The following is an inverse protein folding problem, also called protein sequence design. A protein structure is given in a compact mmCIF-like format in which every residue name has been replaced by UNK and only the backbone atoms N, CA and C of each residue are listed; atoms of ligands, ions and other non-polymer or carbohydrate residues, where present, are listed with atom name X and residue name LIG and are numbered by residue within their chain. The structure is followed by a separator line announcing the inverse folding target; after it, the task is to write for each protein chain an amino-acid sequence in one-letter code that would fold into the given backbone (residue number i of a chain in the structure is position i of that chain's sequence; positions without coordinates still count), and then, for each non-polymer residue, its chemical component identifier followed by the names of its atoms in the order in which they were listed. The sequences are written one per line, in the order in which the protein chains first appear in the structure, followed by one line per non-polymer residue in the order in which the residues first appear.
data_IF_105070377085
#
_entry.id   IF_105070377085
#
_cell.length_a   1.000
_cell.length_b   1.000
_cell.length_c   1.000
_cell.angle_alpha   90.00
_cell.angle_beta   90.00
_cell.angle_gamma   90.00
#
_symmetry.space_group_name_H-M   'P 1'
#
loop_
_entity.id
_entity.type
_entity.pdbx_description
1 polymer ?
#
# COMPACT_ATOMS: atom_id res chain seq x y z
N UNK A 1 -39.93 -22.95 -24.04
CA UNK A 1 -39.00 -23.07 -23.24
C UNK A 1 -37.72 -22.72 -24.16
N UNK A 2 -37.65 -23.31 -25.06
CA UNK A 2 -36.42 -23.36 -26.32
C UNK A 2 -36.04 -21.83 -27.12
N UNK A 3 -37.73 -21.20 -27.56
CA UNK A 3 -37.21 -19.57 -27.77
C UNK A 3 -37.00 -18.74 -26.87
N UNK A 4 -37.59 -18.87 -25.39
CA UNK A 4 -36.95 -17.82 -24.60
C UNK A 4 -35.46 -17.99 -24.19
N UNK A 5 -34.63 -19.42 -24.04
CA UNK A 5 -33.33 -19.25 -24.20
C UNK A 5 -32.29 -18.48 -25.51
N UNK A 6 -32.97 -18.99 -26.44
CA UNK A 6 -33.11 -18.30 -27.57
C UNK A 6 -32.68 -17.01 -27.36
N UNK A 7 -33.90 -15.69 -26.97
CA UNK A 7 -34.40 -14.52 -26.46
C UNK A 7 -32.82 -13.95 -26.11
N UNK A 8 -32.88 -14.99 -25.00
CA UNK A 8 -31.43 -14.51 -24.06
C UNK A 8 -30.27 -14.52 -23.75
N UNK A 9 -30.13 -16.11 -25.76
CA UNK A 9 -28.94 -15.75 -26.23
C UNK A 9 -28.44 -14.38 -26.94
N UNK A 10 -29.76 -13.95 -27.67
CA UNK A 10 -29.77 -12.60 -28.27
C UNK A 10 -29.88 -11.78 -27.92
N UNK A 11 -30.53 -11.77 -26.69
CA UNK A 11 -30.33 -10.32 -26.11
C UNK A 11 -28.82 -9.96 -25.57
N UNK A 12 -28.22 -11.11 -24.97
CA UNK A 12 -26.67 -11.73 -24.76
C UNK A 12 -25.87 -10.99 -25.74
N UNK A 13 -26.34 -11.16 -27.08
CA UNK A 13 -25.01 -10.50 -27.97
C UNK A 13 -25.83 -9.35 -28.64
N UNK A 14 -26.52 -9.02 -28.20
CA UNK A 14 -26.93 -7.24 -28.75
C UNK A 14 -26.31 -6.78 -27.51
N UNK A 15 -26.29 -6.82 -26.36
CA UNK A 15 -25.48 -6.11 -25.22
C UNK A 15 -23.55 -6.36 -25.87
N UNK A 16 -23.51 -6.99 -26.32
CA UNK A 16 -21.91 -7.62 -27.12
C UNK A 16 -21.68 -6.54 -28.17
N UNK A 17 -22.37 -5.91 -28.67
CA UNK A 17 -22.59 -4.88 -29.64
C UNK A 17 -22.83 -3.44 -29.58
N UNK A 18 -22.80 -3.39 -28.22
CA UNK A 18 -22.39 -1.89 -27.68
C UNK A 18 -21.57 -1.77 -27.36
N UNK A 19 -21.09 -0.72 -28.39
CA UNK A 19 -19.30 -0.44 -28.31
C UNK A 19 -18.67 -0.36 -27.08
N UNK A 20 -17.64 -0.87 -27.09
CA UNK A 20 -16.68 -1.09 -25.79
C UNK A 20 -15.43 0.04 -25.35
N UNK A 21 -16.27 0.83 -26.30
CA UNK A 21 -15.36 2.20 -25.60
C UNK A 21 -15.71 2.99 -24.25
N UNK A 22 -15.09 2.40 -22.86
CA UNK A 22 -15.05 3.51 -21.88
C UNK A 22 -13.87 4.59 -22.29
N UNK A 23 -14.27 5.52 -21.64
CA UNK A 23 -13.36 6.66 -21.18
C UNK A 23 -12.90 6.69 -20.33
N UNK A 24 -12.21 7.19 -19.96
CA UNK A 24 -11.18 7.79 -18.53
C UNK A 24 -11.57 9.25 -19.12
N UNK A 25 -11.85 9.52 -17.34
CA UNK A 25 -11.81 11.13 -17.05
C UNK A 25 -11.06 11.59 -16.00
N UNK A 26 -10.22 12.26 -16.09
CA UNK A 26 -9.34 13.04 -15.34
C UNK A 26 -9.93 14.10 -14.23
N UNK A 27 -10.78 14.14 -13.75
CA UNK A 27 -11.08 15.80 -12.74
C UNK A 27 -9.86 16.35 -12.03
N UNK A 28 -9.70 17.66 -12.49
CA UNK A 28 -8.65 18.50 -11.73
C UNK A 28 -7.14 18.16 -11.90
N UNK A 29 -6.62 18.88 -13.42
CA UNK A 29 -5.20 18.89 -13.51
C UNK A 29 -4.20 19.60 -12.50
N UNK A 30 -4.68 20.23 -11.73
CA UNK A 30 -4.00 21.50 -10.75
C UNK A 30 -2.58 19.98 -10.05
N UNK A 31 -3.62 19.40 -9.49
CA UNK A 31 -2.73 18.35 -8.42
C UNK A 31 -2.48 16.93 -8.76
N UNK A 32 -2.74 16.78 -10.17
CA UNK A 32 -2.01 15.07 -10.53
C UNK A 32 -0.88 15.50 -11.23
N UNK A 33 0.25 15.12 -10.72
CA UNK A 33 1.80 15.41 -11.39
C UNK A 33 1.88 13.21 -11.58
N UNK A 34 1.90 13.14 -12.28
CA UNK A 34 2.23 11.38 -12.79
C UNK A 34 4.00 11.64 -12.73
N UNK A 35 4.63 12.46 -12.62
CA UNK A 35 6.04 12.19 -13.43
C UNK A 35 6.47 12.82 -11.98
N UNK A 36 6.08 13.11 -10.89
CA UNK A 36 6.19 13.32 -9.46
C UNK A 36 6.26 12.24 -8.84
N UNK A 37 5.22 11.69 -8.64
CA UNK A 37 5.00 9.64 -8.63
C UNK A 37 5.93 9.16 -8.98
N UNK A 38 6.22 9.46 -10.50
CA UNK A 38 7.56 8.22 -11.22
C UNK A 38 8.67 8.79 -10.34
N UNK A 39 9.29 9.55 -10.41
CA UNK A 39 10.62 10.42 -9.37
C UNK A 39 10.77 9.62 -8.64
N UNK A 40 9.64 10.27 -7.32
CA UNK A 40 9.56 9.71 -5.83
C UNK A 40 9.57 8.21 -5.62
N UNK A 41 8.85 7.60 -6.75
CA UNK A 41 8.41 5.98 -6.58
C UNK A 41 10.15 5.49 -6.98
N UNK A 42 10.82 5.81 -7.74
CA UNK A 42 12.11 5.57 -8.31
C UNK A 42 13.20 6.17 -6.91
N UNK A 43 13.07 6.90 -6.19
CA UNK A 43 13.63 7.45 -4.80
C UNK A 43 13.47 6.27 -3.79
N UNK A 44 11.56 6.23 -3.62
CA UNK A 44 11.59 4.62 -2.82
C UNK A 44 12.21 3.75 -3.03
N UNK A 45 12.40 2.99 -4.09
CA UNK A 45 13.41 1.59 -4.48
C UNK A 45 14.82 1.64 -4.23
N UNK A 46 15.19 3.07 -4.54
CA UNK A 46 16.51 3.34 -4.43
C UNK A 46 16.54 3.13 -2.92
N UNK A 47 16.38 3.62 -1.90
CA UNK A 47 16.16 3.84 -0.52
C UNK A 47 15.60 2.52 0.09
N UNK A 48 14.71 1.61 -0.48
CA UNK A 48 14.47 -0.10 -0.10
C UNK A 48 15.51 -0.88 -0.09
N UNK A 49 15.74 -0.74 -1.86
CA UNK A 49 17.34 -1.32 -1.73
C UNK A 49 18.45 -0.95 -1.12
N UNK A 50 18.83 0.19 -0.61
CA UNK A 50 19.57 0.60 0.09
C UNK A 50 19.68 0.06 1.93
N UNK A 51 18.46 -0.20 2.17
CA UNK A 51 17.87 -0.52 3.47
C UNK A 51 17.50 -1.89 3.86
N UNK A 52 17.39 -2.66 2.29
CA UNK A 52 17.64 -4.05 2.41
C UNK A 52 19.18 -4.67 2.46
N UNK A 53 19.87 -3.82 1.84
CA UNK A 53 21.15 -3.95 1.64
C UNK A 53 22.05 -3.93 3.28
N UNK A 54 21.87 -2.99 3.55
CA UNK A 54 22.48 -2.25 4.77
C UNK A 54 22.08 -3.42 6.13
N UNK A 55 20.65 -3.78 6.21
CA UNK A 55 20.46 -4.50 7.07
C UNK A 55 20.53 -5.95 6.91
N UNK A 56 20.43 -6.52 5.76
CA UNK A 56 21.32 -7.83 5.66
C UNK A 56 22.80 -7.83 5.88
N UNK A 57 23.43 -6.88 5.57
CA UNK A 57 25.00 -6.78 5.95
C UNK A 57 24.79 -7.22 7.88
N UNK A 58 24.35 -6.15 8.32
CA UNK A 58 24.04 -5.88 9.73
C UNK A 58 23.17 -7.50 10.46
N UNK A 59 22.53 -8.26 9.77
CA UNK A 59 21.39 -9.11 10.31
C UNK A 59 20.49 -8.66 10.85
N UNK A 60 19.82 -7.68 10.66
CA UNK A 60 18.81 -7.08 11.18
C UNK A 60 17.72 -7.78 10.41
N UNK A 61 17.91 -8.25 9.17
CA UNK A 61 16.91 -8.31 8.20
C UNK A 61 15.94 -9.56 8.28
N UNK A 62 16.62 -10.33 8.98
CA UNK A 62 15.69 -11.51 9.36
C UNK A 62 15.03 -11.51 10.67
N UNK A 63 15.65 -10.67 11.47
CA UNK A 63 14.81 -10.08 12.60
C UNK A 63 13.27 -9.63 12.48
N UNK A 64 13.36 -8.82 11.29
CA UNK A 64 12.41 -7.58 10.91
C UNK A 64 11.97 -8.06 9.60
N UNK A 65 12.08 -9.38 9.18
CA UNK A 65 11.23 -9.61 8.08
C UNK A 65 9.92 -9.86 7.66
N UNK A 66 9.25 -10.15 9.15
CA UNK A 66 7.68 -10.79 8.89
C UNK A 66 6.72 -9.45 9.79
N UNK A 67 7.60 -7.96 9.64
CA UNK A 67 6.75 -7.20 10.48
C UNK A 67 7.11 -5.84 9.27
N UNK A 68 8.27 -5.07 9.40
CA UNK A 68 8.32 -3.87 8.83
C UNK A 68 8.89 -4.51 7.00
N UNK A 69 9.98 -5.29 6.55
CA UNK A 69 9.87 -5.56 5.72
C UNK A 69 9.03 -6.46 4.75
N UNK A 70 7.64 -7.10 5.59
CA UNK A 70 6.68 -7.43 5.20
C UNK A 70 5.47 -5.90 4.52
N UNK A 71 5.56 -6.03 5.45
CA UNK A 71 4.38 -4.08 4.91
C UNK A 71 5.66 -3.61 3.61
N UNK A 72 7.02 -3.17 3.80
CA UNK A 72 7.20 -2.70 2.66
C UNK A 72 7.41 -3.32 1.51
N UNK A 73 7.46 -4.37 1.91
CA UNK A 73 7.36 -5.53 0.19
C UNK A 73 6.33 -5.55 -0.68
N UNK A 74 5.08 -5.55 0.75
CA UNK A 74 3.97 -5.13 -0.10
C UNK A 74 3.87 -3.88 -0.87
N UNK A 75 3.84 -2.49 0.07
CA UNK A 75 3.87 -1.31 -0.41
C UNK A 75 4.71 -1.48 -2.05
N UNK A 76 6.09 -2.26 -1.91
CA UNK A 76 6.47 -2.00 -2.88
C UNK A 76 5.73 -2.63 -4.08
N UNK A 77 5.06 -3.72 -4.31
CA UNK A 77 4.31 -4.14 -5.32
C UNK A 77 3.79 -3.26 -5.79
N UNK A 78 2.64 -2.56 -4.96
CA UNK A 78 1.75 -1.85 -4.65
C UNK A 78 2.46 -0.23 -5.54
N UNK A 79 3.09 0.01 -5.14
CA UNK A 79 3.71 1.32 -5.71
C UNK A 79 4.63 1.09 -7.13
N UNK A 80 5.26 -0.32 -7.72
CA UNK A 80 5.19 -0.68 -8.83
C UNK A 80 3.65 -0.76 -9.63
N UNK A 81 2.84 -1.20 -9.39
CA UNK A 81 1.76 -1.09 -10.16
C UNK A 81 1.10 0.71 -10.32
N UNK A 82 1.57 1.33 -9.36
CA UNK A 82 0.82 2.65 -9.40
C UNK A 82 1.54 3.26 -10.35
N UNK A 83 2.93 3.33 -10.01
CA UNK A 83 4.08 3.69 -11.36
C UNK A 83 3.95 3.30 -12.75
N UNK A 84 3.46 2.30 -12.68
CA UNK A 84 3.25 1.37 -14.36
C UNK A 84 1.85 2.23 -14.25
N UNK A 85 1.45 2.57 -13.98
CA UNK A 85 0.00 3.30 -14.14
C UNK A 85 -0.05 4.71 -14.70
N UNK A 86 1.27 5.23 -13.80
CA UNK A 86 1.13 6.72 -13.64
C UNK A 86 2.16 6.75 -15.57
N UNK A 87 3.69 5.77 -15.68
CA UNK A 87 3.92 5.89 -17.00
C UNK A 87 2.80 5.74 -17.63
N UNK A 88 1.91 4.76 -18.15
CA UNK A 88 0.94 4.60 -19.25
C UNK A 88 -0.01 6.23 -19.17
N UNK A 89 -0.04 6.54 -17.98
CA UNK A 89 -0.74 8.18 -18.14
C UNK A 89 -0.01 8.71 -18.90
N UNK A 90 1.48 9.18 -18.35
CA UNK A 90 2.49 10.08 -19.02
C UNK A 90 2.65 9.76 -20.51
N UNK A 91 2.87 8.24 -20.94
CA UNK A 91 2.70 8.40 -22.37
C UNK A 91 1.20 8.36 -23.16
N UNK A 92 0.64 8.35 -22.60
CA UNK A 92 -0.53 9.18 -23.13
C UNK A 92 -1.17 10.54 -22.67
N UNK A 93 -0.34 11.06 -22.07
CA UNK A 93 -0.92 12.46 -22.00
C UNK A 93 -1.27 13.58 -23.00
N UNK A 94 -0.30 12.75 -24.20
CA UNK A 94 -0.35 13.70 -25.61
C UNK A 94 -1.45 13.31 -26.63
N UNK A 95 -2.58 12.39 -26.16
CA UNK A 95 -3.89 12.33 -26.76
C UNK A 95 -5.02 12.67 -25.95
N UNK A 96 -4.82 13.44 -25.20
CA UNK A 96 -6.03 13.66 -24.36
C UNK A 96 -6.88 14.50 -24.80
N UNK A 97 -7.75 14.72 -25.29
CA UNK A 97 -8.96 15.19 -25.83
C UNK A 97 -9.97 16.60 -24.40
N UNK A 98 -9.52 17.88 -24.66
CA UNK A 98 -10.09 18.87 -23.81
C UNK A 98 -11.61 19.00 -24.41
N UNK A 99 -12.74 17.79 -23.20
CA UNK A 99 -14.00 18.43 -23.39
C UNK A 99 -14.50 19.56 -22.55
N UNK A 100 -15.10 20.62 -23.14
CA UNK A 100 -15.68 21.56 -22.12
C UNK A 100 -16.40 21.16 -21.95
N UNK A 101 -17.13 20.29 -20.81
CA UNK A 101 -18.49 20.14 -20.50
C UNK A 101 -19.76 21.00 -20.26
N UNK A 102 -19.37 22.48 -20.25
CA UNK A 102 -20.09 23.18 -20.37
C UNK A 102 -20.94 23.34 -19.30
N UNK A 103 -21.32 22.90 -18.28
CA UNK A 103 -21.96 22.55 -17.50
C UNK A 103 -21.47 23.04 -15.92
N UNK A 104 -20.15 23.05 -15.56
CA UNK A 104 -19.51 23.59 -14.95
C UNK A 104 -18.02 23.99 -15.78
N UNK A 105 -16.99 24.91 -15.60
CA UNK A 105 -15.83 25.76 -16.04
C UNK A 105 -14.89 24.49 -15.46
N UNK A 106 -14.62 23.44 -15.26
CA UNK A 106 -13.96 22.36 -14.85
C UNK A 106 -13.78 21.75 -16.36
N UNK A 107 -12.65 21.78 -17.33
CA UNK A 107 -11.90 21.45 -17.96
C UNK A 107 -11.55 19.81 -17.50
N UNK A 108 -12.32 19.06 -18.62
CA UNK A 108 -12.22 17.09 -18.25
C UNK A 108 -11.18 16.69 -19.55
N UNK A 109 -10.36 16.26 -19.05
CA UNK A 109 -9.33 15.39 -19.76
C UNK A 109 -10.06 13.83 -20.21
N UNK A 110 -10.48 13.42 -21.66
CA UNK A 110 -11.06 12.96 -21.74
C UNK A 110 -10.09 11.53 -22.68
N UNK A 111 -9.64 10.65 -22.36
CA UNK A 111 -9.14 9.37 -23.61
C UNK A 111 -9.88 8.17 -23.55
N UNK A 112 -10.06 8.07 -24.84
CA UNK A 112 -11.09 6.85 -25.12
C UNK A 112 -10.04 5.24 -24.96
N UNK A 113 -10.95 4.06 -24.28
CA UNK A 113 -10.03 3.22 -23.54
C UNK A 113 -10.94 2.05 -23.97
N UNK A 114 -10.36 0.74 -23.76
CA UNK A 114 -11.06 -0.81 -23.57
C UNK A 114 -11.93 -0.44 -22.25
N UNK A 115 -12.86 -1.24 -22.25
CA UNK A 115 -13.86 -1.41 -20.23
C UNK A 115 -12.91 -2.55 -19.86
N UNK A 116 -11.84 -3.38 -21.05
CA UNK A 116 -11.04 -3.82 -19.51
C UNK A 116 -10.14 -3.57 -19.08
N UNK A 117 -9.03 -2.16 -19.91
CA UNK A 117 -8.41 -1.63 -19.28
C UNK A 117 -9.11 -0.39 -18.04
N UNK A 118 -9.79 0.07 -18.05
CA UNK A 118 -10.77 0.74 -17.05
C UNK A 118 -11.08 -0.22 -15.80
N UNK A 119 -11.27 -1.32 -16.20
CA UNK A 119 -11.59 -2.59 -14.96
C UNK A 119 -10.26 -2.97 -14.12
N UNK A 120 -9.50 -3.01 -14.98
CA UNK A 120 -8.16 -3.34 -14.75
C UNK A 120 -7.46 -2.21 -13.67
N UNK A 121 -7.27 -0.64 -14.31
CA UNK A 121 -7.00 0.02 -13.41
C UNK A 121 -7.95 0.26 -12.71
N UNK A 122 -9.14 0.46 -12.29
CA UNK A 122 -9.84 0.60 -11.19
C UNK A 122 -9.60 -0.23 -9.80
N UNK A 123 -9.34 -1.88 -10.34
CA UNK A 123 -8.94 -2.86 -9.21
C UNK A 123 -7.57 -2.65 -8.80
N UNK A 124 -6.77 -2.47 -9.82
CA UNK A 124 -5.42 -2.16 -9.22
C UNK A 124 -5.39 -0.33 -8.46
N UNK A 125 -6.29 0.50 -8.54
CA UNK A 125 -6.52 1.36 -7.16
C UNK A 125 -6.75 0.56 -6.29
N UNK A 126 -7.76 -0.13 -6.17
CA UNK A 126 -8.53 -0.86 -4.87
C UNK A 126 -7.46 -1.46 -4.36
N UNK A 127 -6.47 -2.47 -5.32
CA UNK A 127 -5.20 -2.96 -4.67
C UNK A 127 -4.17 -2.32 -3.77
N UNK A 128 -4.45 -1.18 -3.91
CA UNK A 128 -3.73 -0.41 -2.94
C UNK A 128 -4.23 -0.32 -1.63
N UNK A 129 -5.26 -0.62 -1.56
CA UNK A 129 -5.97 -0.41 0.30
C UNK A 129 -5.52 -1.74 0.65
N UNK A 130 -5.49 -2.85 -0.04
CA UNK A 130 -5.18 -4.14 0.61
C UNK A 130 -3.89 -4.22 1.72
N UNK A 131 -3.17 -3.07 1.40
CA UNK A 131 -1.73 -3.14 2.43
C UNK A 131 -2.42 -2.78 3.88
N UNK A 132 -3.99 -2.19 4.32
CA UNK A 132 -4.17 -2.65 5.41
C UNK A 132 -5.01 -3.66 5.51
N UNK A 133 -5.07 -4.30 5.33
CA UNK A 133 -5.06 -6.35 5.60
C UNK A 133 -3.28 -6.54 5.77
N UNK A 134 -2.68 -6.04 5.43
CA UNK A 134 -0.98 -6.19 5.61
C UNK A 134 -1.01 -5.69 7.25
N UNK A 135 -1.05 -4.35 7.33
CA UNK A 135 -0.78 -3.37 8.44
C UNK A 135 -1.90 -4.30 9.62
N UNK A 136 -3.10 -4.78 9.38
CA UNK A 136 -4.10 -5.17 10.46
C UNK A 136 -3.26 -6.44 10.80
N UNK A 137 -3.16 -7.67 9.86
CA UNK A 137 -2.72 -8.83 10.35
C UNK A 137 -1.36 -8.94 11.28
N UNK A 138 -0.64 -7.55 10.76
CA UNK A 138 0.74 -7.53 11.50
C UNK A 138 0.86 -7.17 12.83
N UNK A 139 0.06 -6.03 12.91
CA UNK A 139 -0.79 -5.54 14.19
C UNK A 139 -1.94 -6.34 14.97
N UNK A 140 -2.36 -7.32 14.63
CA UNK A 140 -2.91 -8.14 15.77
C UNK A 140 -1.95 -9.00 15.67
N UNK A 141 -0.87 -9.48 15.34
CA UNK A 141 -0.04 -10.86 15.17
C UNK A 141 0.58 -10.00 16.57
N UNK A 142 0.96 -9.03 16.32
CA UNK A 142 2.24 -8.22 17.82
C UNK A 142 0.71 -7.91 18.85
N UNK A 143 -0.44 -8.08 18.97
CA UNK A 143 -1.24 -7.30 20.00
C UNK A 143 -1.58 -8.95 20.75
N UNK A 144 -1.79 -9.98 19.67
CA UNK A 144 -1.61 -11.45 20.70
C UNK A 144 -0.70 -11.80 21.18
N UNK A 145 0.26 -11.39 20.60
CA UNK A 145 1.88 -11.41 20.68
C UNK A 145 2.54 -12.62 20.09
N UNK A 146 3.89 -12.76 19.44
CA UNK A 146 4.47 -13.73 18.30
C UNK A 146 4.78 -14.83 18.85
N UNK A 147 4.33 -15.57 19.59
CA UNK A 147 5.17 -17.02 20.44
C UNK A 147 3.51 -17.64 20.32
N UNK A 148 2.30 -17.10 20.24
CA UNK A 148 1.22 -17.79 20.18
C UNK A 148 1.00 -17.48 18.71
N UNK A 149 0.77 -16.96 17.60
CA UNK A 149 0.76 -16.51 16.42
C UNK A 149 1.85 -16.66 15.66
N UNK A 150 2.03 -17.90 14.99
CA UNK A 150 3.35 -18.16 13.67
C UNK A 150 3.29 -17.31 12.81
N UNK A 151 3.97 -16.30 12.27
CA UNK A 151 3.79 -15.92 11.05
C UNK A 151 3.49 -16.82 9.83
N UNK A 152 3.60 -18.47 9.80
CA UNK A 152 2.62 -18.96 9.06
C UNK A 152 1.60 -18.60 8.76
N UNK A 153 0.90 -18.36 9.87
CA UNK A 153 -0.97 -18.40 10.30
C UNK A 153 -0.85 -16.83 9.10
N UNK A 154 -0.56 -15.83 9.68
CA UNK A 154 -0.54 -14.42 8.95
C UNK A 154 -0.51 -14.28 7.55
N UNK A 155 0.74 -15.27 7.17
CA UNK A 155 1.15 -15.41 5.56
C UNK A 155 -0.24 -16.43 4.88
N UNK A 156 -0.61 -17.20 5.31
CA UNK A 156 -2.21 -17.82 4.85
C UNK A 156 -3.16 -17.18 4.74
N UNK A 157 -3.07 -16.58 6.20
CA UNK A 157 -4.74 -15.77 6.15
C UNK A 157 -4.23 -14.55 4.89
N UNK A 158 -3.06 -13.64 4.58
CA UNK A 158 -2.90 -12.59 3.34
C UNK A 158 -3.08 -13.71 2.40
N UNK A 159 -2.46 -14.59 1.70
CA UNK A 159 -2.68 -15.41 0.90
C UNK A 159 -3.90 -15.87 0.65
N UNK A 160 -5.05 -16.01 1.36
CA UNK A 160 -6.21 -16.27 1.19
C UNK A 160 -7.07 -14.99 0.80
N UNK A 161 -6.90 -13.81 1.39
CA UNK A 161 -7.35 -12.32 1.00
C UNK A 161 -6.70 -12.37 -0.73
N UNK A 162 -5.75 -12.43 -0.88
CA UNK A 162 -5.16 -12.20 -2.35
C UNK A 162 -6.04 -13.17 -2.86
N UNK A 163 -5.78 -14.27 -2.79
CA UNK A 163 -6.63 -14.78 -3.70
C UNK A 163 -7.96 -14.56 -3.78
N UNK A 164 -8.86 -14.39 -2.97
CA UNK A 164 -10.40 -13.77 -2.99
C UNK A 164 -10.54 -12.68 -3.96
N UNK A 165 -9.55 -11.60 -3.29
CA UNK A 165 -9.14 -10.34 -4.75
C UNK A 165 -9.09 -10.52 -6.21
N UNK A 166 -8.38 -11.34 -6.38
CA UNK A 166 -7.69 -12.30 -7.88
C UNK A 166 -8.82 -12.71 -8.50
N UNK A 167 -9.80 -13.59 -7.54
CA UNK A 167 -10.62 -14.34 -8.34
C UNK A 167 -12.12 -13.27 -8.68
N UNK A 168 -12.14 -12.39 -8.06
CA UNK A 168 -12.96 -11.25 -7.74
C UNK A 168 -12.78 -10.41 -8.99
N UNK A 169 -11.24 -10.14 -9.36
CA UNK A 169 -11.08 -9.63 -10.57
C UNK A 169 -11.12 -10.23 -11.85
N UNK A 170 -10.78 -11.17 -11.74
CA UNK A 170 -10.98 -12.70 -12.86
C UNK A 170 -12.89 -12.48 -13.21
N UNK A 171 -13.37 -12.61 -12.03
CA UNK A 171 -14.92 -13.09 -12.18
C UNK A 171 -15.26 -11.74 -12.58
N UNK A 172 -15.13 -10.23 -12.71
CA UNK A 172 -15.65 -9.04 -13.06
C UNK A 172 -15.28 -8.69 -14.77
N UNK A 173 -13.74 -9.54 -14.69
CA UNK A 173 -13.31 -9.54 -16.42
C UNK A 173 -14.28 -10.47 -17.18
N UNK A 174 -14.66 -11.85 -16.58
CA UNK A 174 -15.41 -12.93 -16.92
C UNK A 174 -17.02 -12.57 -17.02
N UNK A 175 -17.20 -12.36 -16.02
CA UNK A 175 -19.02 -11.92 -15.93
C UNK A 175 -19.14 -10.94 -15.60
N UNK A 176 -19.27 -9.74 -16.99
CA UNK A 176 -19.77 -8.52 -16.79
C UNK A 176 -21.34 -8.39 -16.83
N UNK A 177 -21.16 -7.98 -14.97
CA UNK A 177 -23.25 -8.20 -15.10
C UNK A 177 -23.68 -6.47 -14.54
N UNK A 178 -22.49 -5.61 -14.28
CA UNK A 178 -23.38 -4.23 -14.24
C UNK A 178 -22.00 -3.02 -14.35
N UNK A 179 -22.47 -1.92 -15.11
CA UNK A 179 -21.74 -0.24 -14.43
C UNK A 179 -21.75 0.23 -13.66
N UNK A 180 -21.20 0.36 -12.73
CA UNK A 180 -21.40 1.02 -11.36
C UNK A 180 -20.66 2.69 -11.59
N UNK A 181 -21.50 3.70 -10.98
CA UNK A 181 -21.34 4.99 -11.19
C UNK A 181 -20.76 5.27 -9.67
N UNK A 182 -20.60 4.65 -8.91
CA UNK A 182 -19.84 4.76 -7.85
C UNK A 182 -18.44 5.51 -7.79
N UNK A 183 -18.37 5.29 -8.89
CA UNK A 183 -16.74 5.61 -9.51
C UNK A 183 -16.73 7.59 -9.85
N UNK A 184 -17.74 7.59 -10.10
CA UNK A 184 -17.14 9.34 -10.81
C UNK A 184 -16.88 10.18 -9.60
N UNK A 185 -16.32 9.83 -8.36
CA UNK A 185 -15.75 10.72 -7.35
C UNK A 185 -14.20 10.33 -6.87
N UNK A 186 -13.87 9.42 -7.81
CA UNK A 186 -11.97 8.96 -7.74
C UNK A 186 -11.40 10.37 -8.81
N UNK A 187 -10.08 10.71 -8.80
CA UNK A 187 -9.68 11.71 -9.43
C UNK A 187 -9.17 11.23 -10.58
N UNK A 188 -8.96 9.77 -10.65
CA UNK A 188 -9.66 8.70 -12.42
C UNK A 188 -10.77 8.49 -11.99
N UNK A 189 -11.44 8.64 -12.65
CA UNK A 189 -12.55 8.16 -12.86
C UNK A 189 -12.71 7.32 -14.02
N UNK A 190 -13.53 6.24 -14.50
CA UNK A 190 -13.85 5.32 -15.59
C UNK A 190 -15.49 5.89 -15.70
N UNK A 191 -16.24 6.19 -16.69
CA UNK A 191 -17.21 6.17 -17.48
C UNK A 191 -17.97 4.75 -16.94
N UNK A 192 -17.36 3.72 -17.57
CA UNK A 192 -17.86 2.66 -17.46
C UNK A 192 -16.39 1.56 -16.57
N UNK A 193 -16.98 0.60 -15.95
CA UNK A 193 -15.99 -0.49 -15.20
C UNK A 193 -17.06 -1.56 -15.04
N UNK A 194 -16.66 -2.87 -14.88
CA UNK A 194 -16.89 -4.26 -14.59
C UNK A 194 -16.93 -4.34 -13.05
N UNK A 195 -18.14 -4.66 -12.50
CA UNK A 195 -18.17 -5.13 -11.59
C UNK A 195 -18.74 -6.18 -10.93
N UNK A 196 -18.30 -6.82 -9.99
CA UNK A 196 -19.71 -8.11 -9.47
C UNK A 196 -20.22 -7.72 -7.92
N UNK A 197 -21.34 -6.40 -8.61
CA UNK A 197 -21.84 -5.78 -7.44
C UNK A 197 -21.84 -6.78 -5.99
N UNK A 198 -22.31 -7.88 -5.48
CA UNK A 198 -22.29 -8.04 -4.22
C UNK A 198 -20.92 -8.72 -3.98
N UNK A 199 -20.16 -9.45 -4.29
CA UNK A 199 -18.46 -9.58 -3.77
C UNK A 199 -18.07 -8.34 -2.97
N UNK A 200 -17.99 -7.56 -4.52
CA UNK A 200 -17.06 -5.93 -4.48
C UNK A 200 -17.53 -4.86 -3.88
N UNK A 201 -19.06 -5.45 -3.09
CA UNK A 201 -19.49 -4.46 -2.29
C UNK A 201 -19.05 -5.48 -0.47
N UNK A 202 -19.21 -6.42 -0.47
CA UNK A 202 -18.88 -7.02 0.50
C UNK A 202 -17.44 -6.81 0.80
N UNK A 203 -16.33 -7.20 0.10
CA UNK A 203 -14.71 -6.63 0.10
C UNK A 203 -14.33 -5.46 0.48
N UNK A 204 -15.75 -4.40 -0.44
CA UNK A 204 -15.26 -2.81 0.35
C UNK A 204 -15.61 -2.67 1.63
N UNK A 205 -16.84 -3.63 2.50
CA UNK A 205 -17.22 -2.94 3.74
C UNK A 205 -15.95 -3.46 4.40
N UNK A 206 -15.56 -5.24 4.45
CA UNK A 206 -14.34 -5.69 5.32
C UNK A 206 -12.90 -4.43 5.08
N UNK A 207 -12.79 -3.86 3.41
CA UNK A 207 -11.56 -2.92 4.02
C UNK A 207 -12.10 -1.80 5.23
N UNK A 208 -13.27 -1.04 4.50
CA UNK A 208 -13.86 -0.27 5.39
C UNK A 208 -13.78 -0.54 7.04
N UNK A 209 -14.10 -1.72 7.39
CA UNK A 209 -14.20 -2.17 8.81
C UNK A 209 -12.97 -2.17 9.42
N UNK A 210 -11.91 -2.60 8.34
CA UNK A 210 -10.14 -2.88 8.83
C UNK A 210 -9.58 -1.65 8.46
N UNK A 211 -9.59 -1.14 7.91
CA UNK A 211 -8.78 0.67 8.45
C UNK A 211 -9.51 1.53 9.76
N UNK A 212 -11.02 1.05 10.09
CA UNK A 212 -11.12 1.89 11.21
C UNK A 212 -10.42 1.29 12.40
N UNK A 213 -10.32 0.23 12.57
CA UNK A 213 -10.06 -0.71 13.35
C UNK A 213 -8.61 -0.93 14.09
N UNK A 214 -7.79 -0.64 12.82
CA UNK A 214 -6.52 -1.01 13.01
C UNK A 214 -5.86 0.08 13.35
N UNK A 215 -5.67 1.43 13.42
CA UNK A 215 -5.46 2.18 14.01
C UNK A 215 -5.50 2.24 15.36
N UNK A 216 -6.56 1.89 16.25
CA UNK A 216 -7.48 1.53 17.15
C UNK A 216 -6.44 0.65 17.96
N UNK A 217 -6.65 -0.53 17.42
CA UNK A 217 -5.11 -1.66 17.95
C UNK A 217 -4.23 -0.95 18.32
N UNK A 218 -3.75 -0.51 16.99
CA UNK A 218 -2.08 0.47 16.83
C UNK A 218 -2.30 0.85 18.31
N UNK A 219 -2.75 2.06 18.59
CA UNK A 219 -2.52 2.66 19.36
C UNK A 219 -2.93 1.97 20.92
N UNK A 220 -3.33 1.52 21.07
CA UNK A 220 -4.10 0.39 22.23
C UNK A 220 -2.95 -0.55 22.59
N UNK A 221 -1.99 -0.54 21.65
CA UNK A 221 -0.37 -1.50 21.49
C UNK A 221 0.52 -0.63 21.98
N UNK A 222 0.48 0.46 21.54
CA UNK A 222 1.42 1.67 21.73
C UNK A 222 1.34 2.06 22.86
N UNK A 223 0.32 2.30 23.65
CA UNK A 223 -0.23 2.38 25.03
C UNK A 223 0.33 1.37 25.66
N UNK A 224 -0.24 0.01 25.77
CA UNK A 224 0.77 -1.39 26.37
C UNK A 224 1.95 -1.44 26.59
N UNK A 225 2.63 -1.33 25.19
CA UNK A 225 4.24 -1.20 25.20
C UNK A 225 4.73 -0.04 25.83
N UNK A 226 4.22 1.28 25.98
CA UNK A 226 4.93 2.64 26.90
C UNK A 226 5.01 1.86 28.50
N UNK A 227 3.71 1.23 29.05
CA UNK A 227 3.30 1.38 30.11
C UNK A 227 4.15 0.14 30.69
N UNK A 228 4.33 -0.58 29.27
CA UNK A 228 5.60 -2.07 29.55
C UNK A 228 7.19 -1.77 29.81
N UNK A 229 7.28 -0.64 29.20
CA UNK A 229 8.53 -0.04 28.72
C UNK A 229 9.26 -1.02 27.29
N UNK A 230 8.52 -1.33 26.95
CA UNK A 230 9.24 -2.88 25.87
C UNK A 230 9.72 -1.93 24.70
N UNK A 231 10.98 -2.71 24.06
CA UNK A 231 11.74 -1.79 23.36
C UNK A 231 11.36 -1.97 22.15
N UNK A 232 10.30 -2.55 21.41
CA UNK A 232 9.67 -2.66 20.15
C UNK A 232 8.49 -1.64 19.85
N UNK A 233 8.35 -0.14 20.94
CA UNK A 233 7.36 0.46 20.55
C UNK A 233 7.63 1.18 19.35
N UNK A 234 9.06 1.39 18.54
CA UNK A 234 9.50 1.87 17.46
C UNK A 234 8.71 1.41 16.10
N UNK A 235 8.46 0.22 16.12
CA UNK A 235 8.23 -0.15 15.35
C UNK A 235 6.16 -0.04 15.00
N UNK A 236 5.99 -0.06 16.03
CA UNK A 236 4.34 -0.06 15.88
C UNK A 236 3.96 1.33 16.17
N UNK A 237 4.98 2.25 16.24
CA UNK A 237 4.80 4.14 15.86
C UNK A 237 4.54 3.98 13.91
N UNK A 238 5.37 3.18 13.57
CA UNK A 238 5.78 3.10 12.28
C UNK A 238 3.80 2.77 11.46
N UNK A 239 3.48 1.33 12.43
CA UNK A 239 2.08 0.69 11.97
C UNK A 239 1.14 2.20 11.80
N UNK A 240 1.24 2.60 13.12
CA UNK A 240 0.28 3.43 13.88
C UNK A 240 -0.11 4.72 12.89
N UNK A 241 1.37 5.33 12.25
CA UNK A 241 1.40 6.73 11.31
C UNK A 241 0.70 6.83 10.44
N UNK A 242 1.20 5.36 9.50
CA UNK A 242 0.05 4.47 8.00
C UNK A 242 -0.99 4.02 8.16
N UNK A 243 -1.54 3.65 9.69
CA UNK A 243 -2.92 3.51 9.44
C UNK A 243 -3.93 4.50 10.05
N UNK A 244 -3.16 5.48 10.57
CA UNK A 244 -3.83 6.93 10.67
C UNK A 244 -4.24 7.77 9.20
N UNK A 245 -3.43 7.27 8.65
CA UNK A 245 -3.50 8.30 7.30
C UNK A 245 -4.07 7.69 6.33
N UNK A 246 -4.33 6.04 6.13
CA UNK A 246 -5.53 5.55 5.61
C UNK A 246 -7.00 5.40 6.06
N UNK A 247 -6.91 5.73 7.47
CA UNK A 247 -8.44 6.08 8.40
C UNK A 247 -9.08 6.94 8.11
N UNK A 248 -7.49 8.26 8.15
CA UNK A 248 -8.39 9.48 8.01
C UNK A 248 -8.64 10.24 6.31
N UNK A 249 -8.06 8.98 5.41
CA UNK A 249 -8.68 9.31 4.04
C UNK A 249 -10.06 8.94 3.99
N UNK A 250 -10.08 7.77 4.61
CA UNK A 250 -11.64 6.95 4.27
C UNK A 250 -12.59 8.38 5.35
N UNK A 251 -12.25 8.77 6.48
CA UNK A 251 -13.27 9.85 7.30
C UNK A 251 -13.27 10.88 6.06
N UNK A 252 -12.44 11.41 5.52
CA UNK A 252 -12.31 12.33 4.76
C UNK A 252 -13.60 11.89 3.03
N UNK A 253 -13.34 10.88 3.00
CA UNK A 253 -13.94 10.18 2.14
C UNK A 253 -15.68 10.12 2.31
N UNK A 254 -16.18 9.67 3.13
CA UNK A 254 -17.69 9.22 4.35
C UNK A 254 -18.08 10.53 4.31
N UNK A 255 -17.12 11.40 4.34
CA UNK A 255 -18.19 12.90 5.10
C UNK A 255 -18.09 13.82 3.39
N UNK A 256 -16.82 13.40 2.53
CA UNK A 256 -17.52 13.91 0.82
C UNK A 256 -19.12 13.26 0.59
N UNK A 257 -19.01 11.69 0.70
CA UNK A 257 -19.74 10.82 0.67
C UNK A 257 -21.36 11.27 1.11
N UNK A 258 -21.37 11.94 2.43
CA UNK A 258 -22.62 11.89 3.06
C UNK A 258 -22.97 13.15 2.75
N UNK A 259 -22.09 13.86 2.17
CA UNK A 259 -23.01 15.60 1.65
C UNK A 259 -23.63 15.44 0.52
N UNK A 260 -22.74 14.29 -0.40
CA UNK A 260 -23.84 14.24 -1.67
C UNK A 260 -24.99 13.38 -1.78
N UNK A 261 -25.18 12.63 -1.07
CA UNK A 261 -26.44 12.19 -0.21
C UNK A 261 -27.56 13.00 0.83
N UNK A 262 -26.99 12.97 1.31
CA UNK A 262 -27.54 14.45 2.31
C UNK A 262 -27.38 15.77 1.70
N UNK A 263 -28.15 16.35 1.20
CA UNK A 263 -28.29 17.61 0.27
C UNK A 263 -28.24 18.63 1.61
N UNK A 264 -27.29 19.41 1.94
CA UNK A 264 -27.13 20.44 2.84
C UNK A 264 -26.60 19.88 4.33
N UNK A 265 -25.96 18.69 4.34
CA UNK A 265 -24.85 18.43 5.47
C UNK A 265 -23.55 19.65 5.50
N UNK A 266 -23.33 20.34 5.72
CA UNK A 266 -22.45 20.98 6.41
C UNK A 266 -21.56 21.75 5.48
N UNK A 267 -21.65 22.47 4.64
CA UNK A 267 -21.42 22.71 3.54
C UNK A 267 -19.80 22.99 3.79
N UNK A 268 -18.89 23.49 4.94
CA UNK A 268 -18.29 24.25 4.99
C UNK A 268 -17.10 22.52 5.62
N UNK A 269 -18.00 21.39 5.80
CA UNK A 269 -17.27 20.27 6.58
C UNK A 269 -17.08 19.68 5.23
N UNK A 270 -17.46 19.49 4.05
CA UNK A 270 -17.63 18.93 2.75
C UNK A 270 -16.51 19.54 2.39
N UNK A 271 -15.97 21.01 2.45
CA UNK A 271 -14.80 21.61 1.89
C UNK A 271 -13.55 21.28 2.26
N UNK A 272 -13.79 21.29 3.92
CA UNK A 272 -12.73 21.03 4.90
C UNK A 272 -12.14 19.46 4.37
N UNK A 273 -13.19 18.78 4.53
CA UNK A 273 -13.46 16.98 4.09
C UNK A 273 -12.63 17.31 2.84
N UNK A 274 -12.71 17.93 2.30
CA UNK A 274 -12.26 18.04 0.43
C UNK A 274 -10.70 18.23 0.43
N UNK A 275 -10.55 19.32 1.06
CA UNK A 275 -9.07 19.95 1.04
C UNK A 275 -8.12 18.49 1.85
N UNK A 276 -8.81 18.30 2.57
CA UNK A 276 -7.91 16.77 4.10
C UNK A 276 -7.79 15.73 2.91
N UNK A 277 -9.48 15.22 2.24
CA UNK A 277 -9.23 14.10 0.94
C UNK A 277 -8.02 14.54 0.32
N UNK A 278 -7.82 15.45 -0.57
CA UNK A 278 -6.76 15.90 -1.74
C UNK A 278 -5.32 15.74 -0.79
N UNK A 279 -5.33 16.54 -0.03
CA UNK A 279 -3.77 16.15 0.56
C UNK A 279 -3.61 15.07 1.31
N UNK A 280 -4.50 13.78 1.68
CA UNK A 280 -4.03 12.73 2.09
C UNK A 280 -3.84 11.49 1.16
N UNK A 281 -4.67 11.65 0.15
CA UNK A 281 -4.71 11.69 -1.31
C UNK A 281 -2.97 11.47 -1.95
N UNK A 282 -2.41 12.53 -2.11
CA UNK A 282 -1.22 13.00 -2.07
C UNK A 282 -0.16 12.43 -1.13
N UNK A 283 -0.75 11.79 0.35
CA UNK A 283 -0.01 11.54 0.81
C UNK A 283 0.36 9.76 0.57
N UNK A 284 -0.84 9.59 0.26
CA UNK A 284 -1.06 7.72 -0.72
C UNK A 284 -0.36 7.62 -1.72
N UNK A 285 -0.22 8.56 -2.47
CA UNK A 285 0.44 8.51 -3.83
C UNK A 285 1.84 8.22 -3.98
N UNK A 286 2.43 9.41 -2.65
CA UNK A 286 3.91 8.82 -1.80
C UNK A 286 3.99 7.53 -1.01
N UNK A 287 2.81 7.17 -0.50
CA UNK A 287 3.28 6.38 0.54
C UNK A 287 4.47 5.74 0.64
N UNK A 288 5.21 4.62 -0.62
CA UNK A 288 5.90 3.85 -0.12
C UNK A 288 6.90 4.31 0.03
N UNK A 289 7.88 5.64 -0.35
CA UNK A 289 8.95 6.35 0.15
C UNK A 289 8.93 6.85 1.48
N UNK A 290 7.65 7.18 1.62
CA UNK A 290 6.87 7.68 2.72
C UNK A 290 7.45 6.65 3.77
N UNK A 291 6.61 5.21 3.87
CA UNK A 291 7.06 4.34 4.66
C UNK A 291 8.58 3.84 4.83
N UNK A 292 9.65 4.10 3.65
CA UNK A 292 10.94 3.42 3.39
C UNK A 292 11.25 4.42 4.96
N UNK A 293 11.26 6.38 4.60
CA UNK A 293 11.66 7.14 5.40
C UNK A 293 11.29 6.81 6.88
N UNK A 294 10.25 6.66 7.09
CA UNK A 294 9.47 6.64 8.33
C UNK A 294 10.00 5.36 9.38
N UNK A 295 10.68 4.24 8.40
CA UNK A 295 10.81 3.00 8.68
C UNK A 295 12.62 3.16 9.37
N UNK A 296 13.11 3.78 8.76
CA UNK A 296 14.50 4.43 8.74
C UNK A 296 14.53 5.53 9.81
N UNK A 297 13.27 6.33 10.14
CA UNK A 297 13.95 7.54 10.86
C UNK A 297 13.58 6.94 12.14
N UNK A 298 12.54 5.99 12.49
CA UNK A 298 11.65 5.69 13.74
C UNK A 298 12.62 4.47 14.27
N UNK A 299 13.10 3.49 13.02
CA UNK A 299 12.91 2.27 13.70
C UNK A 299 14.98 2.14 14.44
N UNK A 300 14.80 2.13 15.40
CA UNK A 300 16.22 2.48 15.91
C UNK A 300 17.33 1.45 14.95
N UNK A 301 17.05 -0.17 15.17
CA UNK A 301 18.09 -1.02 14.04
C UNK A 301 18.24 -0.51 12.48
N UNK A 302 16.82 -0.26 11.90
CA UNK A 302 17.06 0.11 10.65
C UNK A 302 18.11 1.10 10.66
N UNK A 303 17.48 2.15 11.17
CA UNK A 303 18.18 3.65 11.26
C UNK A 303 20.19 3.48 11.43
N UNK A 304 20.55 2.66 12.14
CA UNK A 304 21.74 2.02 12.85
C UNK A 304 22.33 1.48 11.40
N UNK A 305 21.63 0.47 10.94
CA UNK A 305 22.17 -0.32 9.96
C UNK A 305 22.54 0.81 8.46
N UNK A 306 21.27 1.67 8.10
CA UNK A 306 21.36 2.28 7.09
C UNK A 306 22.64 3.25 7.38
N UNK A 307 22.71 3.99 8.67
CA UNK A 307 23.81 5.24 8.81
C UNK A 307 25.28 4.78 8.82
N UNK A 308 25.06 3.17 9.13
CA UNK A 308 26.63 2.89 8.82
C UNK A 308 27.07 2.26 7.57
N UNK A 309 26.12 2.11 6.58
CA UNK A 309 26.51 1.45 5.41
C UNK A 309 26.81 3.01 4.83
N UNK A 310 25.86 3.87 5.09
CA UNK A 310 25.93 5.60 4.42
C UNK A 310 27.29 5.79 4.70
N UNK A 311 27.96 5.80 5.98
CA UNK A 311 28.78 6.31 6.58
C UNK A 311 30.10 5.34 5.88
N UNK A 312 30.31 3.91 5.63
CA UNK A 312 30.98 3.23 4.95
C UNK A 312 31.00 3.90 3.46
N UNK A 313 29.80 4.21 2.64
CA UNK A 313 29.86 4.69 1.31
C UNK A 313 30.71 6.17 1.54
N UNK A 314 30.98 6.89 2.28
CA UNK A 314 31.36 8.66 2.13
C UNK A 314 32.71 8.26 2.37
N UNK A 315 33.16 6.89 3.56
CA UNK A 315 34.39 6.51 3.54
C UNK A 315 35.09 6.11 2.49
N UNK A 316 34.57 5.47 1.66
CA UNK A 316 34.88 5.05 0.42
C UNK A 316 35.20 5.90 -0.57
N UNK A 317 34.23 7.11 -0.58
CA UNK A 317 34.13 7.89 -1.56
C UNK A 317 35.37 9.18 -1.51
N UNK A 318 35.48 9.17 -0.18
CA UNK A 318 35.85 10.22 0.18
C UNK A 318 37.50 10.22 0.15
N UNK A 319 38.29 9.66 -0.14
CA UNK A 319 38.85 9.06 -0.53
C UNK A 319 40.88 9.18 0.32
N UNK A 320 40.64 9.28 1.42
CA UNK A 320 41.29 9.21 3.03
C UNK A 320 42.00 7.81 3.06
N UNK A 321 43.55 7.25 2.39
CA UNK A 321 44.30 7.95 3.53
C UNK A 321 44.54 7.88 4.96
N UNK A 322 44.15 6.82 5.30
CA UNK A 322 44.58 6.36 6.44
C UNK A 322 45.36 4.87 7.05
N UNK A 323 46.15 4.54 7.50
CA UNK A 323 46.98 3.60 7.74
C UNK A 323 46.39 2.00 7.73
N UNK A 324 46.19 1.02 6.95
CA UNK A 324 46.73 -0.46 7.00
C UNK A 324 46.92 -0.60 8.66
N UNK A 325 46.32 -0.66 9.49
CA UNK A 325 46.47 -0.75 10.95
C UNK A 325 45.38 -1.40 11.62
N UNK A 326 44.46 -1.84 11.46
CA UNK A 326 43.40 -1.93 12.57
C UNK A 326 42.42 -3.48 12.28
N UNK A 327 43.83 -4.20 10.95
CA UNK A 327 43.12 -5.46 10.50
C UNK A 327 43.03 -6.59 11.73
N UNK A 328 43.39 -5.94 13.23
CA UNK A 328 43.81 -7.30 14.14
C UNK A 328 42.21 -7.19 15.31
N UNK A 329 41.81 -6.11 15.06
CA UNK A 329 40.66 -6.01 16.33
C UNK A 329 39.14 -6.84 15.89
N UNK A 330 38.81 -6.95 14.63
CA UNK A 330 37.94 -7.63 13.92
C UNK A 330 37.64 -9.16 13.75
N UNK A 331 39.23 -9.96 14.16
CA UNK A 331 39.25 -10.96 14.44
C UNK A 331 39.01 -11.48 15.82
N UNK A 332 39.19 -10.49 16.68
CA UNK A 332 38.56 -10.94 18.29
C UNK A 332 37.67 -10.94 18.43
N UNK A 333 36.38 -9.76 18.43
CA UNK A 333 35.42 -10.11 18.60
C UNK A 333 34.59 -10.55 17.70
N UNK A 334 35.22 -11.41 16.78
CA UNK A 334 34.88 -12.91 15.97
C UNK A 334 35.00 -13.94 16.94
N UNK A 335 35.77 -14.14 17.07
CA UNK A 335 36.27 -15.13 18.19
C UNK A 335 35.40 -15.35 19.62
N UNK A 336 34.94 -14.03 19.96
CA UNK A 336 34.50 -13.96 21.64
C UNK A 336 32.88 -14.51 21.06
N UNK A 337 32.20 -13.66 19.77
CA UNK A 337 31.22 -13.90 19.75
C UNK A 337 31.13 -15.64 19.21
N UNK A 338 31.97 -16.49 19.25
CA UNK A 338 31.70 -17.91 18.15
C UNK A 338 32.06 -18.69 19.89
N UNK A 339 32.22 -18.10 20.85
CA UNK A 339 32.57 -18.54 22.59
C UNK A 339 31.35 -18.65 23.00
N UNK A 340 30.84 -17.66 23.16
CA UNK A 340 29.40 -17.09 23.32
C UNK A 340 28.28 -18.28 23.29
N UNK A 341 28.13 -18.60 21.53
CA UNK A 341 27.43 -19.35 21.24
C UNK A 341 27.73 -21.00 21.17
N UNK A 342 28.82 -21.07 21.66
CA UNK A 342 29.43 -22.38 22.08
C UNK A 342 29.01 -22.69 23.58
N UNK A 343 28.79 -21.77 24.33
CA UNK A 343 28.42 -22.13 25.96
C UNK A 343 27.26 -22.18 25.95
N UNK A 344 26.41 -21.72 25.11
CA UNK A 344 24.78 -21.26 25.38
C UNK A 344 24.15 -22.97 24.78
N UNK A 345 24.86 -23.91 23.77
CA UNK A 345 24.60 -25.42 23.36
C UNK A 345 25.28 -26.46 24.63
N UNK A 346 26.31 -26.01 25.21
CA UNK A 346 26.19 -26.61 25.94
C UNK A 346 25.48 -26.34 27.46
N UNK A 347 24.71 -25.42 28.07
CA UNK A 347 23.52 -25.07 28.49
C UNK A 347 22.41 -26.39 28.44
N UNK A 348 21.62 -26.17 27.04
CA UNK A 348 20.71 -26.60 26.57
C UNK A 348 21.25 -28.20 26.44
N UNK A 349 22.10 -28.55 26.91
CA UNK A 349 22.56 -30.26 27.05
C UNK A 349 22.50 -30.22 28.61
N UNK A 350 22.65 -30.05 29.67
CA UNK A 350 22.33 -30.07 31.01
C UNK A 350 20.60 -29.87 31.50
N UNK A 351 20.13 -29.83 30.78
CA UNK A 351 18.48 -29.61 31.03
C UNK A 351 17.55 -30.96 30.79
N UNK A 352 17.68 -31.85 29.83
CA UNK A 352 17.69 -32.95 29.08
C UNK A 352 18.18 -34.39 29.98
N UNK A 353 19.16 -34.15 30.69
CA UNK A 353 19.24 -35.68 31.35
C UNK A 353 18.37 -36.17 32.85
#
# INVERSE_FOLDING_TARGET
MFHSCLLLFKMRERERTIHHDASWTVTDYFIYQPWLNVLLSSLGYLMFGLMVYACKQKGVLRKRMHDIFLLLSYALIVDIFETAQHVYFINKFGEFDFINTGEDDKMRLTTTTSTTTCTLVVSLFYAHFLIVYVEAGITIRRFIGEKVVRATVLYVMLGVIFAVEILILIASILFPSRTSEWFRYAPISCNRSYSVGPFSTISFFVTLFTMGITPIFSTILIIKQLVRKQPDSDVTAVFLLSSYSMSALLISLLVVFANAFIRNFLEWATIVGHFIFLALLFIQDFRFPFLCLLSVMIVSEIRGAVSSCIADVFRRLGGDMQPKGGALLNTAEIEEKENDIRLDNVFLKYDRA
#
